data_IF_611657111220
#
_entry.id   IF_611657111220
#
_cell.length_a   1.000
_cell.length_b   1.000
_cell.length_c   1.000
_cell.angle_alpha   90.00
_cell.angle_beta   90.00
_cell.angle_gamma   90.00
#
_symmetry.space_group_name_H-M   'P 1'
#
loop_
_entity.id
_entity.type
_entity.pdbx_description
1 polymer ?
#
# COMPACT_ATOMS: atom_id res chain seq x y z
N UNK A 1 21.78 3.09 -4.91
CA UNK A 1 21.40 4.57 -5.82
C UNK A 1 21.01 3.50 -7.28
N UNK A 2 19.67 3.32 -8.02
CA UNK A 2 19.87 2.99 -9.28
C UNK A 2 20.50 3.46 -10.12
N UNK A 3 21.41 3.18 -10.78
CA UNK A 3 22.46 3.74 -11.80
C UNK A 3 22.31 4.55 -12.52
N UNK A 4 20.55 4.09 -13.16
CA UNK A 4 19.90 4.51 -14.64
C UNK A 4 18.04 4.47 -13.98
N UNK A 5 18.06 5.74 -12.79
CA UNK A 5 16.46 5.51 -12.56
C UNK A 5 15.45 5.85 -13.93
N UNK A 6 14.63 5.17 -14.46
CA UNK A 6 13.36 5.37 -15.02
C UNK A 6 12.46 6.08 -14.41
N UNK A 7 11.84 7.35 -15.58
CA UNK A 7 10.79 8.14 -14.81
C UNK A 7 9.75 7.33 -15.03
N UNK A 8 8.58 7.53 -14.06
CA UNK A 8 7.59 6.78 -14.48
C UNK A 8 6.52 7.22 -15.50
N UNK A 9 6.44 6.00 -16.46
CA UNK A 9 5.69 6.81 -17.78
C UNK A 9 4.49 6.17 -18.14
N UNK A 10 4.19 5.87 -19.44
CA UNK A 10 2.63 5.22 -19.71
C UNK A 10 2.39 3.71 -19.34
N UNK A 11 3.38 2.95 -18.48
CA UNK A 11 3.34 1.88 -17.79
C UNK A 11 2.37 2.27 -16.35
N UNK A 12 2.38 2.89 -15.72
CA UNK A 12 1.45 3.43 -14.64
C UNK A 12 -0.36 3.40 -15.26
N UNK A 13 -0.18 3.66 -16.39
CA UNK A 13 -2.06 3.54 -16.60
C UNK A 13 -2.38 2.27 -16.69
N UNK A 14 -1.66 1.20 -16.87
CA UNK A 14 -2.50 -0.11 -16.90
C UNK A 14 -2.26 -0.73 -15.37
N UNK A 15 -2.92 -1.58 -14.89
CA UNK A 15 -2.57 -2.27 -14.00
C UNK A 15 -1.48 -3.45 -13.62
N UNK A 16 -0.63 -3.23 -12.89
CA UNK A 16 0.43 -4.53 -12.99
C UNK A 16 -0.02 -6.19 -12.91
N UNK A 17 1.13 -7.22 -12.73
CA UNK A 17 0.64 -8.15 -12.78
C UNK A 17 1.10 -8.63 -11.04
N UNK A 18 0.20 -9.46 -10.78
CA UNK A 18 0.64 -10.00 -9.46
C UNK A 18 1.40 -11.20 -9.54
N UNK A 19 2.38 -11.57 -8.90
CA UNK A 19 3.19 -12.94 -8.91
C UNK A 19 3.14 -13.05 -6.99
N UNK A 20 2.43 -14.37 -6.53
CA UNK A 20 2.28 -14.52 -5.24
C UNK A 20 3.66 -15.98 -5.67
N UNK A 21 4.54 -15.79 -4.50
CA UNK A 21 5.93 -16.90 -4.35
C UNK A 21 5.71 -17.53 -2.85
N UNK A 22 5.31 -18.56 -3.09
CA UNK A 22 6.01 -19.33 -1.74
C UNK A 22 4.62 -19.12 -0.37
N UNK A 23 3.87 -18.30 -0.84
CA UNK A 23 2.69 -18.82 -0.23
C UNK A 23 2.14 -20.56 0.19
N UNK A 24 1.91 -20.25 1.44
CA UNK A 24 1.33 -21.78 1.74
C UNK A 24 -0.42 -21.56 1.94
N UNK A 25 -0.07 -23.35 2.15
CA UNK A 25 -1.87 -23.99 2.68
C UNK A 25 -2.60 -23.18 3.62
N UNK A 26 -2.23 -22.78 4.51
CA UNK A 26 -2.75 -22.26 5.79
C UNK A 26 -4.38 -21.36 5.89
N UNK A 27 -4.82 -21.30 6.52
CA UNK A 27 -6.45 -20.98 6.19
C UNK A 27 -5.77 -18.97 6.08
N UNK A 28 -4.69 -18.58 7.21
CA UNK A 28 -4.16 -17.05 7.23
C UNK A 28 -3.39 -16.60 5.65
N UNK A 29 -2.97 -17.46 4.63
CA UNK A 29 -2.15 -17.56 3.37
C UNK A 29 -2.87 -17.45 2.85
N UNK A 30 -4.21 -18.45 2.79
CA UNK A 30 -5.21 -18.08 1.71
C UNK A 30 -6.22 -16.89 1.94
N UNK A 31 -6.70 -16.39 3.05
CA UNK A 31 -6.96 -14.94 3.22
C UNK A 31 -6.20 -14.17 2.81
N UNK A 32 -4.98 -13.62 2.99
CA UNK A 32 -3.83 -13.22 2.45
C UNK A 32 -4.24 -12.93 1.22
N UNK A 33 -3.67 -14.08 0.54
CA UNK A 33 -3.89 -14.54 -0.75
C UNK A 33 -4.92 -13.72 -1.67
N UNK A 34 -6.29 -14.36 -1.20
CA UNK A 34 -7.14 -13.24 -1.80
C UNK A 34 -7.13 -11.88 -1.64
N UNK A 35 -6.95 -11.53 -0.52
CA UNK A 35 -6.92 -10.37 0.10
C UNK A 35 -5.87 -9.54 -1.59
N UNK A 36 -4.50 -9.60 -1.54
CA UNK A 36 -3.87 -9.49 -2.70
C UNK A 36 -4.50 -9.26 -4.02
N UNK A 37 -5.02 -10.61 -4.26
CA UNK A 37 -5.86 -11.26 -5.60
C UNK A 37 -6.91 -10.10 -5.90
N UNK A 38 -7.57 -9.62 -5.14
CA UNK A 38 -8.84 -8.96 -5.20
C UNK A 38 -8.44 -7.61 -5.36
N UNK A 39 -7.43 -6.99 -4.58
CA UNK A 39 -6.20 -5.80 -4.62
C UNK A 39 -6.07 -5.33 -6.13
N UNK A 40 -5.83 -6.22 -7.07
CA UNK A 40 -5.75 -5.93 -8.38
C UNK A 40 -6.66 -6.53 -9.36
N UNK A 41 -7.07 -6.05 -10.51
CA UNK A 41 -7.78 -6.82 -11.74
C UNK A 41 -7.73 -8.16 -11.67
N UNK A 42 -8.77 -8.78 -11.77
CA UNK A 42 -8.79 -10.15 -12.02
C UNK A 42 -7.88 -10.49 -13.50
N UNK A 43 -6.55 -11.27 -13.89
CA UNK A 43 -6.11 -11.45 -15.23
C UNK A 43 -6.80 -13.07 -15.97
N UNK A 44 -6.87 -12.36 -16.99
CA UNK A 44 -7.85 -13.53 -17.87
C UNK A 44 -6.31 -14.02 -19.10
N UNK A 45 -6.26 -15.05 -18.92
CA UNK A 45 -4.79 -15.56 -19.83
C UNK A 45 -5.41 -15.35 -21.42
N UNK A 46 -6.60 -15.63 -21.49
CA UNK A 46 -6.82 -15.86 -23.10
C UNK A 46 -7.16 -14.42 -23.94
N UNK A 47 -7.29 -13.22 -22.65
CA UNK A 47 -8.07 -12.15 -23.65
C UNK A 47 -7.27 -10.92 -23.37
N UNK A 48 -5.88 -11.35 -21.91
CA UNK A 48 -4.69 -10.72 -22.07
C UNK A 48 -4.18 -10.07 -23.17
N UNK A 49 -3.77 -8.98 -23.49
CA UNK A 49 -2.48 -8.25 -24.39
C UNK A 49 -1.35 -8.09 -23.93
N UNK A 50 -0.57 -8.71 -24.88
CA UNK A 50 0.97 -8.20 -24.63
C UNK A 50 1.49 -6.80 -23.42
N UNK A 51 0.67 -6.02 -24.45
CA UNK A 51 1.05 -4.68 -24.43
C UNK A 51 0.63 -4.21 -22.62
N UNK A 52 -0.30 -4.50 -22.70
CA UNK A 52 -0.59 -4.61 -21.32
C UNK A 52 0.40 -4.89 -19.88
N UNK A 53 1.31 -6.12 -20.77
CA UNK A 53 1.79 -6.71 -19.44
C UNK A 53 3.46 -5.73 -19.17
N UNK A 54 3.63 -4.63 -18.71
CA UNK A 54 3.76 -3.96 -18.18
C UNK A 54 5.36 -3.70 -16.42
N UNK A 55 3.76 -4.16 -15.93
CA UNK A 55 4.40 -4.07 -14.35
C UNK A 55 3.91 -5.40 -14.06
N UNK A 56 4.76 -6.16 -12.91
CA UNK A 56 4.76 -6.82 -12.52
C UNK A 56 4.82 -6.35 -10.84
N UNK A 57 4.44 -6.42 -9.67
CA UNK A 57 4.33 -6.66 -8.17
C UNK A 57 4.87 -8.15 -8.02
N UNK A 58 5.66 -8.13 -6.98
CA UNK A 58 6.33 -9.71 -6.65
C UNK A 58 5.79 -9.63 -5.26
N UNK A 59 5.12 -11.02 -4.59
CA UNK A 59 5.40 -10.74 -3.35
C UNK A 59 5.84 -12.25 -3.06
N UNK A 60 6.55 -12.25 -2.09
CA UNK A 60 7.50 -13.38 -1.71
C UNK A 60 7.82 -13.38 -0.20
N UNK A 61 6.76 -15.00 -0.03
CA UNK A 61 6.70 -14.98 1.53
C UNK A 61 7.91 -15.88 2.02
N UNK A 62 8.49 -15.41 3.30
CA UNK A 62 9.63 -16.40 3.51
C UNK A 62 8.69 -17.20 4.87
N UNK A 63 9.06 -18.30 4.86
CA UNK A 63 8.33 -19.07 5.67
C UNK A 63 9.13 -19.35 6.92
N UNK A 64 10.60 -18.80 6.99
CA UNK A 64 11.44 -19.16 7.53
C UNK A 64 10.85 -17.41 9.00
N UNK A 65 11.03 -16.29 8.54
CA UNK A 65 10.80 -15.36 8.94
C UNK A 65 9.48 -14.89 9.06
N UNK A 66 8.51 -15.15 8.46
CA UNK A 66 6.83 -15.09 8.14
C UNK A 66 7.06 -13.50 7.76
N UNK A 67 8.21 -13.13 6.53
CA UNK A 67 7.69 -11.85 5.85
C UNK A 67 7.40 -12.14 5.05
N UNK A 68 6.91 -11.17 4.41
CA UNK A 68 6.62 -10.93 2.53
C UNK A 68 7.23 -9.81 2.42
N UNK A 69 8.28 -10.47 1.66
CA UNK A 69 8.93 -9.32 0.40
C UNK A 69 8.14 -8.42 -0.65
N UNK A 70 7.85 -7.57 -0.37
CA UNK A 70 7.22 -6.95 -1.58
C UNK A 70 8.07 -5.91 -2.44
N UNK A 71 7.89 -6.29 -3.89
CA UNK A 71 8.44 -5.63 -4.95
C UNK A 71 7.96 -5.42 -6.01
N UNK A 72 8.19 -4.31 -6.48
CA UNK A 72 7.36 -3.85 -7.91
C UNK A 72 8.69 -3.46 -8.75
N UNK A 73 8.53 -4.51 -9.80
CA UNK A 73 9.45 -4.24 -11.64
C UNK A 73 8.80 -3.92 -12.36
N UNK A 74 9.15 -3.15 -13.12
CA UNK A 74 8.67 -2.91 -14.96
C UNK A 74 9.42 -3.93 -15.51
N UNK A 75 8.74 -4.44 -16.51
CA UNK A 75 8.77 -5.55 -17.40
C UNK A 75 9.29 -5.24 -18.90
N UNK A 76 10.69 -5.04 -19.04
CA UNK A 76 11.37 -4.56 -20.13
C UNK A 76 11.83 -5.88 -20.61
N UNK A 77 11.66 -5.93 -22.35
CA UNK A 77 12.11 -7.17 -22.83
C UNK A 77 13.90 -6.31 -23.80
N UNK A 78 14.88 -7.43 -23.82
CA UNK A 78 15.47 -7.11 -24.50
C UNK A 78 16.00 -8.03 -26.11
N UNK A 79 16.61 -7.60 -27.30
CA UNK A 79 16.70 -8.73 -28.06
C UNK A 79 18.24 -9.95 -27.64
N UNK A 80 17.85 -11.08 -27.66
CA UNK A 80 18.52 -12.09 -27.62
C UNK A 80 19.37 -12.12 -29.16
N UNK A 81 20.80 -12.60 -29.03
CA UNK A 81 21.29 -13.11 -29.79
C UNK A 81 22.27 -12.16 -30.52
N UNK A 82 22.18 -10.92 -30.40
CA UNK A 82 22.69 -9.59 -30.97
C UNK A 82 24.07 -9.24 -29.60
N UNK A 83 25.21 -9.02 -30.38
CA UNK A 83 26.17 -8.53 -29.55
C UNK A 83 25.69 -7.12 -29.39
N UNK A 84 26.13 -6.29 -27.89
CA UNK A 84 26.85 -4.73 -28.02
C UNK A 84 26.66 -3.74 -28.76
N UNK A 85 27.63 -4.11 -29.37
CA UNK A 85 28.16 -3.11 -30.72
C UNK A 85 26.91 -3.16 -31.52
N UNK A 86 26.24 -4.46 -32.32
CA UNK A 86 25.36 -3.85 -33.10
C UNK A 86 24.12 -3.63 -31.90
N UNK A 87 23.75 -4.15 -31.02
CA UNK A 87 22.25 -3.47 -30.23
C UNK A 87 22.51 -1.99 -30.35
N UNK A 88 23.70 -1.23 -30.37
CA UNK A 88 24.07 0.11 -30.37
C UNK A 88 23.54 1.03 -31.32
N UNK A 89 24.23 -0.04 -32.78
CA UNK A 89 23.65 0.70 -33.56
C UNK A 89 22.11 0.70 -33.92
N UNK A 90 21.36 -0.53 -33.63
CA UNK A 90 19.85 -0.85 -33.78
C UNK A 90 19.29 0.26 -32.90
N UNK A 91 19.99 0.46 -31.78
CA UNK A 91 19.12 1.38 -30.87
C UNK A 91 19.73 2.92 -31.01
N UNK A 92 20.86 3.62 -31.15
CA UNK A 92 21.43 4.83 -31.28
C UNK A 92 21.68 4.92 -32.38
N UNK A 93 21.42 4.35 -33.98
CA UNK A 93 21.19 4.85 -35.32
C UNK A 93 22.94 4.91 -35.48
N UNK A 94 23.78 5.74 -34.72
CA UNK A 94 25.50 6.29 -35.45
C UNK A 94 26.09 5.51 -34.15
N UNK A 95 27.07 4.95 -34.31
CA UNK A 95 27.98 4.75 -33.29
C UNK A 95 29.06 5.36 -33.67
N UNK A 96 30.25 5.61 -32.15
CA UNK A 96 31.50 6.32 -32.88
C UNK A 96 32.16 5.40 -33.16
N UNK A 97 32.61 5.81 -34.04
CA UNK A 97 33.90 4.96 -35.07
C UNK A 97 35.28 5.33 -34.67
N UNK A 98 35.82 6.34 -34.26
CA UNK A 98 36.81 6.82 -33.70
C UNK A 98 37.43 6.02 -33.33
N UNK A 99 38.34 5.46 -34.08
CA UNK A 99 39.42 4.32 -33.40
C UNK A 99 39.12 2.82 -33.53
N UNK A 100 38.47 2.81 -35.17
CA UNK A 100 37.82 0.99 -36.14
C UNK A 100 38.08 1.64 -36.96
N UNK A 101 38.96 0.49 -37.47
CA UNK A 101 39.48 0.90 -39.36
C UNK A 101 38.00 0.19 -40.44
N UNK A 102 37.28 -1.00 -39.79
CA UNK A 102 35.94 -1.14 -40.36
C UNK A 102 34.94 -1.77 -39.57
N UNK A 103 33.69 -1.51 -40.17
CA UNK A 103 32.52 -2.03 -39.55
C UNK A 103 32.89 -3.72 -39.23
N UNK A 104 33.66 -3.92 -39.43
CA UNK A 104 33.90 -5.71 -38.84
C UNK A 104 35.00 -5.79 -37.88
N UNK A 105 35.45 -5.05 -37.82
CA UNK A 105 36.17 -4.55 -36.59
C UNK A 105 35.78 -4.26 -35.02
N UNK A 106 34.50 -2.99 -35.11
CA UNK A 106 33.42 -2.27 -34.33
C UNK A 106 33.02 -3.48 -34.13
N UNK A 107 32.20 -4.28 -34.89
CA UNK A 107 31.48 -5.70 -34.39
C UNK A 107 32.29 -6.92 -33.58
N UNK A 108 33.84 -6.65 -34.29
CA UNK A 108 34.63 -8.08 -33.62
C UNK A 108 35.18 -7.65 -32.40
N UNK A 109 35.36 -6.14 -32.09
CA UNK A 109 35.79 -6.06 -30.73
C UNK A 109 34.52 -6.07 -29.68
N UNK A 110 33.99 -5.38 -30.15
CA UNK A 110 32.43 -5.42 -29.29
C UNK A 110 31.88 -6.85 -29.16
N UNK A 111 32.20 -7.96 -29.58
CA UNK A 111 31.95 -9.39 -29.04
C UNK A 111 32.85 -9.67 -28.05
N UNK A 112 34.15 -9.46 -28.33
CA UNK A 112 34.91 -9.99 -27.15
C UNK A 112 34.99 -9.44 -25.85
N UNK A 113 34.43 -7.86 -25.97
CA UNK A 113 34.68 -7.12 -24.17
C UNK A 113 33.60 -7.05 -23.52
N UNK A 114 33.40 -8.30 -24.17
CA UNK A 114 31.62 -8.33 -23.05
C UNK A 114 31.13 -9.53 -22.11
N UNK A 115 31.94 -10.22 -21.02
CA UNK A 115 30.55 -11.14 -20.01
C UNK A 115 29.83 -11.23 -19.44
N UNK A 116 28.96 -9.81 -19.80
CA UNK A 116 27.35 -9.40 -19.30
C UNK A 116 26.44 -10.10 -20.03
N UNK A 117 27.49 -10.86 -21.64
CA UNK A 117 25.85 -11.56 -21.99
C UNK A 117 25.60 -13.15 -22.03
N UNK A 118 26.57 -13.72 -21.02
CA UNK A 118 26.32 -15.29 -20.07
C UNK A 118 25.08 -15.16 -19.59
N UNK A 119 24.82 -14.13 -18.55
CA UNK A 119 23.75 -13.65 -18.47
C UNK A 119 22.06 -13.96 -18.76
N UNK A 120 22.50 -13.78 -19.77
CA UNK A 120 21.05 -13.76 -20.98
C UNK A 120 20.72 -15.63 -21.19
N UNK A 121 20.84 -16.31 -20.07
CA UNK A 121 20.79 -17.86 -20.49
C UNK A 121 19.09 -18.08 -20.90
N UNK A 122 19.28 -19.36 -21.18
CA UNK A 122 18.25 -20.22 -21.57
C UNK A 122 16.97 -20.04 -20.74
N UNK A 123 17.48 -19.55 -19.75
CA UNK A 123 16.13 -19.41 -18.24
C UNK A 123 15.25 -17.97 -18.73
N UNK A 124 16.13 -16.94 -19.28
CA UNK A 124 15.47 -15.88 -19.35
C UNK A 124 15.08 -15.63 -20.53
N UNK A 125 15.00 -16.46 -21.62
CA UNK A 125 14.90 -16.00 -23.03
C UNK A 125 13.66 -16.53 -23.14
N UNK A 126 12.26 -16.12 -23.94
CA UNK A 126 11.28 -16.47 -24.49
C UNK A 126 11.05 -15.96 -25.74
N UNK A 127 10.12 -16.67 -26.41
CA UNK A 127 9.31 -16.41 -27.64
C UNK A 127 7.94 -15.60 -27.63
N UNK A 128 8.29 -14.06 -28.03
CA UNK A 128 6.52 -13.40 -27.90
C UNK A 128 5.87 -13.96 -28.57
N UNK A 129 4.54 -14.22 -28.12
CA UNK A 129 3.40 -14.88 -28.60
C UNK A 129 2.32 -13.54 -29.20
N UNK A 130 2.97 -12.53 -29.00
CA UNK A 130 2.34 -11.32 -29.54
C UNK A 130 3.25 -10.15 -29.54
N UNK A 131 3.06 -8.97 -30.10
CA UNK A 131 4.03 -7.58 -30.25
C UNK A 131 3.96 -7.01 -28.89
N UNK A 132 5.11 -7.06 -28.61
CA UNK A 132 5.47 -6.15 -27.07
C UNK A 132 5.51 -4.34 -27.13
N UNK A 133 5.57 -3.74 -26.17
CA UNK A 133 5.99 -2.29 -26.08
C UNK A 133 7.48 -2.18 -26.56
N UNK A 134 7.61 -1.07 -27.48
CA UNK A 134 8.74 -0.72 -27.69
C UNK A 134 9.15 -0.83 -29.24
N UNK A 135 10.39 -0.33 -29.41
CA UNK A 135 10.67 -0.61 -30.53
C UNK A 135 11.64 -1.99 -31.10
N UNK A 136 11.39 -2.42 -32.05
CA UNK A 136 11.76 -4.09 -32.99
C UNK A 136 11.25 -4.89 -31.78
N UNK A 137 9.99 -5.25 -31.25
CA UNK A 137 9.67 -6.36 -30.35
C UNK A 137 8.27 -7.14 -31.43
N UNK A 138 8.79 -7.58 -31.92
CA UNK A 138 7.48 -8.75 -32.50
C UNK A 138 7.24 -9.57 -32.28
N UNK A 139 6.02 -10.17 -32.81
CA UNK A 139 5.41 -11.91 -32.66
C UNK A 139 6.50 -12.46 -33.12
N UNK A 140 6.57 -13.57 -32.17
CA UNK A 140 7.52 -15.05 -33.23
C UNK A 140 9.07 -14.02 -32.97
N UNK A 141 9.66 -13.25 -32.27
CA UNK A 141 10.75 -12.88 -31.85
C UNK A 141 11.57 -13.30 -29.99
N UNK A 142 12.69 -14.26 -30.37
CA UNK A 142 13.18 -14.47 -29.11
C UNK A 142 13.74 -13.37 -28.65
N UNK A 143 13.44 -12.88 -26.93
CA UNK A 143 13.74 -11.76 -26.33
C UNK A 143 13.67 -12.50 -25.06
N UNK A 144 14.98 -11.82 -24.11
CA UNK A 144 15.37 -12.03 -22.67
C UNK A 144 14.27 -11.06 -21.87
N UNK A 145 13.90 -11.39 -20.81
CA UNK A 145 13.10 -10.70 -19.89
C UNK A 145 14.08 -9.75 -18.69
N UNK A 146 14.08 -8.46 -18.66
CA UNK A 146 14.84 -7.74 -17.97
C UNK A 146 13.53 -7.21 -16.73
N UNK A 147 14.00 -7.58 -15.82
CA UNK A 147 12.91 -6.62 -14.71
C UNK A 147 14.03 -5.31 -14.00
N UNK A 148 13.36 -4.28 -14.46
CA UNK A 148 14.05 -2.94 -13.79
C UNK A 148 12.92 -2.56 -12.35
N UNK A 149 13.55 -2.45 -11.45
CA UNK A 149 13.51 -2.08 -10.16
C UNK A 149 12.27 -0.70 -10.61
N UNK A 150 11.08 -0.58 -10.06
CA UNK A 150 10.33 0.79 -9.84
C UNK A 150 9.68 0.91 -8.69
N UNK A 151 9.51 0.44 -7.98
CA UNK A 151 9.01 0.96 -6.46
C UNK A 151 9.42 0.57 -5.07
N UNK A 152 8.57 0.78 -3.98
CA UNK A 152 9.13 0.59 -2.70
C UNK A 152 9.60 -0.61 -2.72
N UNK A 153 10.61 -0.59 -2.08
CA UNK A 153 10.98 -2.19 -1.14
C UNK A 153 10.41 -2.04 -0.04
N UNK A 154 9.26 -2.82 0.32
CA UNK A 154 8.77 -3.15 1.67
C UNK A 154 9.10 -4.61 2.25
N UNK A 155 9.09 -4.99 3.20
CA UNK A 155 8.88 -6.26 3.89
C UNK A 155 7.48 -6.17 4.71
N UNK A 156 6.98 -6.39 4.54
CA UNK A 156 5.77 -7.12 5.68
C UNK A 156 6.02 -8.16 6.77
N UNK A 157 4.48 -8.23 7.99
CA UNK A 157 4.71 -8.95 8.29
C UNK A 157 3.02 -9.12 9.05
N UNK A 158 2.32 -10.38 8.75
CA UNK A 158 1.29 -10.53 9.41
C UNK A 158 0.88 -10.39 10.85
N UNK A 159 0.31 -9.61 10.79
CA UNK A 159 0.21 -9.47 13.04
C UNK A 159 -1.11 -9.76 13.01
N UNK A 160 -2.32 -9.09 12.36
CA UNK A 160 -3.74 -9.25 12.49
C UNK A 160 -4.71 -9.63 11.86
N UNK A 161 -5.36 -10.70 11.55
CA UNK A 161 -6.60 -10.59 10.70
C UNK A 161 -7.50 -10.48 11.51
N UNK A 162 -8.48 -9.31 10.84
CA UNK A 162 -10.11 -9.23 11.51
C UNK A 162 -10.95 -9.28 10.08
N UNK A 163 -12.59 -9.28 11.01
CA UNK A 163 -13.25 -9.82 9.85
C UNK A 163 -13.74 -7.62 9.53
N UNK A 164 -14.40 -7.35 8.69
CA UNK A 164 -14.98 -6.18 8.12
C UNK A 164 -13.89 -5.04 7.85
N UNK A 165 -14.21 -3.90 8.13
CA UNK A 165 -13.76 -2.98 8.07
C UNK A 165 -13.39 -2.30 9.34
N UNK A 166 -11.82 -2.95 9.89
CA UNK A 166 -11.10 -2.43 11.13
C UNK A 166 -12.27 -2.89 12.29
N UNK A 167 -13.42 -3.32 12.82
CA UNK A 167 -14.40 -3.38 13.93
C UNK A 167 -14.84 -4.54 14.32
N UNK A 168 -14.40 -5.71 12.90
CA UNK A 168 -14.86 -7.31 13.09
C UNK A 168 -14.03 -8.03 14.36
N UNK A 169 -14.74 -9.43 14.16
CA UNK A 169 -14.27 -10.00 14.85
C UNK A 169 -12.32 -10.74 14.14
N UNK A 170 -11.53 -10.56 15.31
CA UNK A 170 -10.22 -11.10 15.04
C UNK A 170 -10.26 -12.52 14.86
N UNK A 171 -9.65 -12.73 13.73
CA UNK A 171 -9.38 -14.17 12.97
C UNK A 171 -8.81 -14.38 13.72
N UNK A 172 -7.35 -13.66 13.66
CA UNK A 172 -5.75 -14.56 13.86
C UNK A 172 -4.78 -13.42 14.21
N UNK A 173 -4.30 -13.59 15.12
CA UNK A 173 -3.48 -12.66 15.44
C UNK A 173 -2.04 -13.47 15.84
N UNK A 174 -1.02 -12.73 15.55
CA UNK A 174 0.43 -13.31 15.84
C UNK A 174 1.23 -13.04 17.41
N UNK A 175 1.05 -11.98 17.92
CA UNK A 175 1.45 -11.50 19.24
C UNK A 175 0.56 -12.13 20.08
N UNK A 176 -0.43 -11.35 19.95
CA UNK A 176 -1.61 -11.83 21.00
C UNK A 176 -2.53 -12.51 21.11
N UNK A 177 -2.32 -13.66 21.68
CA UNK A 177 -3.63 -15.09 21.54
C UNK A 177 -4.56 -15.37 22.52
N UNK A 178 -5.92 -14.57 22.42
CA UNK A 178 -7.24 -14.87 23.37
C UNK A 178 -7.25 -15.77 23.32
N UNK A 179 -8.30 -15.90 24.59
CA UNK A 179 -8.83 -17.45 25.28
C UNK A 179 -9.77 -17.37 24.60
N UNK A 180 -10.36 -19.06 23.64
CA UNK A 180 -11.95 -18.74 23.14
C UNK A 180 -13.31 -18.72 24.24
N UNK A 181 -12.74 -18.53 25.18
CA UNK A 181 -14.00 -17.41 26.48
C UNK A 181 -14.02 -16.04 26.01
N UNK A 182 -12.39 -16.00 26.20
CA UNK A 182 -12.89 -14.30 25.78
C UNK A 182 -13.32 -13.96 24.47
N UNK A 183 -13.05 -14.68 23.15
CA UNK A 183 -13.41 -14.39 21.94
C UNK A 183 -15.01 -14.74 21.87
N UNK A 184 -15.41 -15.83 22.86
CA UNK A 184 -17.29 -15.78 22.86
C UNK A 184 -17.75 -14.55 23.86
N UNK A 185 -16.97 -14.20 24.52
CA UNK A 185 -17.65 -12.56 25.65
C UNK A 185 -17.44 -11.81 24.58
N UNK A 186 -16.26 -11.59 24.16
CA UNK A 186 -16.60 -10.26 22.82
C UNK A 186 -17.33 -10.34 21.78
N UNK A 187 -17.85 -11.72 21.26
CA UNK A 187 -18.42 -11.66 20.13
C UNK A 187 -20.01 -11.02 20.73
N UNK A 188 -20.36 -11.98 22.08
CA UNK A 188 -21.46 -11.72 22.38
C UNK A 188 -21.83 -10.06 22.83
N UNK A 189 -21.06 -9.80 23.13
CA UNK A 189 -20.54 -8.06 23.64
C UNK A 189 -21.05 -7.33 22.39
N UNK A 190 -20.49 -7.71 21.56
CA UNK A 190 -20.38 -6.37 19.98
C UNK A 190 -21.40 -7.28 19.50
N UNK A 191 -22.43 -8.25 19.52
CA UNK A 191 -23.33 -8.48 18.84
C UNK A 191 -24.74 -7.97 19.91
N UNK A 192 -24.52 -7.23 20.74
CA UNK A 192 -25.68 -6.45 22.34
C UNK A 192 -25.40 -5.19 21.21
N UNK A 193 -24.11 -4.63 21.34
CA UNK A 193 -23.90 -3.59 20.56
C UNK A 193 -24.71 -2.99 19.54
N UNK A 194 -24.68 -3.82 18.44
CA UNK A 194 -24.71 -4.06 17.25
C UNK A 194 -26.21 -3.92 16.98
N UNK A 195 -26.73 -4.73 18.16
CA UNK A 195 -28.57 -4.70 18.09
C UNK A 195 -29.02 -3.51 18.45
N UNK A 196 -28.13 -3.28 19.76
CA UNK A 196 -28.85 -1.59 20.61
C UNK A 196 -28.55 -0.65 19.25
N UNK A 197 -27.37 -0.54 18.67
CA UNK A 197 -27.27 0.41 17.41
C UNK A 197 -28.33 0.40 16.43
N UNK A 198 -28.57 -1.14 16.35
CA UNK A 198 -29.98 -1.25 14.80
C UNK A 198 -31.30 -0.57 15.58
N UNK A 199 -31.07 -0.83 16.63
CA UNK A 199 -32.86 -0.53 17.77
C UNK A 199 -32.61 1.05 17.69
N UNK A 200 -31.39 1.74 18.38
CA UNK A 200 -31.59 3.07 17.99
C UNK A 200 -31.71 4.06 16.56
N UNK A 201 -31.04 2.75 15.44
CA UNK A 201 -31.69 3.90 14.08
C UNK A 201 -32.66 3.46 13.70
N UNK A 202 -33.54 2.45 13.90
CA UNK A 202 -34.88 2.13 13.66
C UNK A 202 -35.54 3.29 14.29
N UNK A 203 -35.35 3.39 15.82
CA UNK A 203 -36.42 4.46 16.47
C UNK A 203 -36.12 5.78 15.75
N UNK A 204 -34.99 6.74 15.23
CA UNK A 204 -34.45 7.22 14.87
C UNK A 204 -34.88 7.94 13.01
N UNK A 205 -34.81 6.50 12.56
CA UNK A 205 -35.29 6.67 11.51
C UNK A 205 -37.21 7.28 11.70
N UNK A 206 -37.82 6.13 12.45
CA UNK A 206 -39.52 6.49 12.57
C UNK A 206 -39.66 7.63 13.01
N UNK A 207 -38.65 8.47 13.80
CA UNK A 207 -38.96 9.47 14.48
C UNK A 207 -38.69 10.85 13.63
N UNK A 208 -38.12 10.69 12.90
CA UNK A 208 -37.76 11.32 11.21
C UNK A 208 -38.71 11.51 10.51
N UNK A 209 -39.74 9.94 9.81
CA UNK A 209 -40.57 9.80 9.42
C UNK A 209 -41.72 10.34 9.97
N UNK A 210 -42.29 10.38 11.55
CA UNK A 210 -43.03 11.18 11.94
C UNK A 210 -43.04 12.67 11.94
N UNK A 211 -41.92 12.88 11.84
CA UNK A 211 -41.44 14.60 12.19
C UNK A 211 -41.56 15.27 10.62
N UNK A 212 -40.81 14.15 9.65
CA UNK A 212 -41.36 14.82 8.00
C UNK A 212 -42.95 14.41 7.93
N UNK A 213 -43.79 13.72 8.37
CA UNK A 213 -45.16 13.63 7.57
C UNK A 213 -45.59 15.18 9.11
N UNK A 214 -45.51 15.14 10.01
CA UNK A 214 -45.98 16.54 10.58
C UNK A 214 -45.77 17.42 10.37
N UNK A 215 -44.59 17.67 10.06
CA UNK A 215 -44.02 19.27 9.02
C UNK A 215 -44.82 19.22 7.71
N UNK A 216 -45.15 17.97 6.87
CA UNK A 216 -45.44 17.97 5.83
C UNK A 216 -47.20 18.58 5.84
N UNK A 217 -47.79 17.61 6.86
CA UNK A 217 -49.44 17.91 7.44
C UNK A 217 -49.49 19.51 7.70
N UNK A 218 -48.30 20.02 8.74
CA UNK A 218 -48.67 21.07 9.47
C UNK A 218 -48.23 22.50 7.91
N UNK A 219 -47.33 22.42 6.96
CA UNK A 219 -47.00 23.07 5.77
C UNK A 219 -48.21 22.57 4.86
N UNK A 220 -49.04 21.39 4.83
CA UNK A 220 -50.42 21.69 4.02
C UNK A 220 -51.56 22.44 4.71
N UNK A 221 -52.09 22.27 5.99
CA UNK A 221 -52.79 22.73 6.66
C UNK A 221 -52.38 24.72 6.65
N UNK A 222 -51.28 25.10 7.09
CA UNK A 222 -51.31 26.48 6.44
C UNK A 222 -51.56 26.95 5.50
N UNK A 223 -51.35 25.97 4.29
CA UNK A 223 -51.57 26.20 2.87
C UNK A 223 -52.78 26.47 2.69
N UNK A 224 -54.11 25.25 3.10
CA UNK A 224 -55.10 25.77 2.78
C UNK A 224 -55.89 26.80 3.94
N UNK A 225 -55.19 27.24 5.12
CA UNK A 225 -55.84 28.26 5.59
C UNK A 225 -55.28 29.54 4.94
N UNK A 226 -54.06 29.48 3.64
CA UNK A 226 -53.96 30.74 3.09
C UNK A 226 -54.73 30.78 1.88
N UNK A 227 -55.52 29.46 1.06
CA UNK A 227 -56.35 29.86 0.28
C UNK A 227 -55.73 28.98 -0.65
N UNK A 228 -54.89 28.60 -1.12
CA UNK A 228 -54.12 27.50 -1.37
C UNK A 228 -54.76 26.11 -1.75
N UNK A 229 -55.07 25.19 -3.51
CA UNK A 229 -55.62 24.08 -3.32
C UNK A 229 -54.69 23.12 -2.94
N UNK A 230 -55.20 22.25 -2.54
CA UNK A 230 -54.66 20.55 -1.89
C UNK A 230 -53.67 20.27 -2.85
N UNK A 231 -52.74 19.85 -2.96
CA UNK A 231 -51.43 18.98 -3.72
C UNK A 231 -51.75 17.74 -3.82
N UNK A 232 -51.54 16.91 -4.64
CA UNK A 232 -51.31 15.21 -4.79
C UNK A 232 -50.11 14.98 -3.97
N UNK A 233 -50.08 13.82 -3.38
CA UNK A 233 -49.08 13.16 -2.84
C UNK A 233 -47.47 12.92 -3.49
N UNK A 234 -48.10 13.29 -5.21
CA UNK A 234 -46.93 12.85 -6.20
C UNK A 234 -45.46 13.84 -6.09
N UNK A 235 -45.95 15.61 -5.84
CA UNK A 235 -45.34 16.60 -6.21
C UNK A 235 -44.28 17.42 -4.80
N UNK A 236 -44.33 15.82 -3.84
CA UNK A 236 -43.34 16.96 -2.71
C UNK A 236 -41.80 16.57 -2.31
N UNK A 237 -41.43 15.46 -3.66
CA UNK A 237 -40.02 15.03 -3.58
C UNK A 237 -39.49 16.33 -4.56
N UNK A 238 -40.01 17.05 -5.16
CA UNK A 238 -39.44 18.51 -5.74
C UNK A 238 -39.09 19.15 -5.04
N UNK A 239 -40.05 20.02 -4.07
CA UNK A 239 -39.80 21.22 -3.35
C UNK A 239 -38.78 21.41 -2.55
N UNK A 240 -37.86 19.85 -1.99
CA UNK A 240 -37.03 19.61 -0.85
C UNK A 240 -35.75 20.62 -1.63
N UNK A 241 -35.18 20.84 -2.83
CA UNK A 241 -34.40 21.46 -3.10
C UNK A 241 -34.27 23.02 -2.99
N UNK A 242 -35.74 23.69 -3.28
CA UNK A 242 -35.70 25.08 -3.19
C UNK A 242 -35.70 25.95 -2.25
N UNK A 243 -35.31 25.53 -1.11
CA UNK A 243 -35.37 26.64 0.19
C UNK A 243 -34.38 26.91 0.65
N UNK A 244 -33.06 26.34 0.24
CA UNK A 244 -31.68 26.69 0.44
C UNK A 244 -30.71 27.70 0.18
N UNK A 245 -31.29 28.43 -0.39
CA UNK A 245 -30.72 29.73 -1.53
C UNK A 245 -31.98 31.05 -0.69
N UNK A 246 -32.54 31.27 0.44
CA UNK A 246 -32.82 32.56 0.48
C UNK A 246 -32.97 33.33 1.92
N UNK A 247 -32.06 32.78 2.50
CA UNK A 247 -31.70 33.85 4.25
C UNK A 247 -30.70 34.10 4.57
N UNK A 248 -30.00 35.05 4.19
CA UNK A 248 -29.10 35.50 4.73
C UNK A 248 -29.43 36.70 5.69
N UNK A 249 -29.60 36.00 7.33
CA UNK A 249 -28.99 36.95 8.54
C UNK A 249 -29.34 36.49 9.56
N UNK A 250 -28.34 35.71 10.76
CA UNK A 250 -28.18 35.65 11.91
C UNK A 250 -29.31 35.39 12.81
N UNK A 251 -29.27 34.26 13.34
CA UNK A 251 -29.97 34.25 15.04
C UNK A 251 -29.47 32.85 14.98
N UNK A 252 -28.94 32.18 15.89
CA UNK A 252 -28.24 30.79 16.80
C UNK A 252 -28.41 29.99 15.81
N UNK A 253 -27.13 29.45 16.22
CA UNK A 253 -26.45 27.83 15.77
C UNK A 253 -27.15 26.96 16.05
N UNK A 254 -27.81 26.11 15.72
CA UNK A 254 -28.47 24.86 15.53
C UNK A 254 -27.35 23.89 15.07
N UNK A 255 -26.48 23.59 15.81
CA UNK A 255 -25.37 22.39 15.48
C UNK A 255 -26.34 21.35 15.62
N UNK A 256 -26.50 21.16 14.61
CA UNK A 256 -26.86 19.40 14.72
C UNK A 256 -27.55 18.95 13.05
N UNK A 257 -25.81 19.07 12.33
CA UNK A 257 -25.48 18.19 11.16
C UNK A 257 -24.34 18.63 10.96
N UNK A 258 -23.58 17.68 11.72
CA UNK A 258 -22.19 17.34 11.39
C UNK A 258 -21.11 17.43 12.97
N UNK A 259 -20.58 16.15 12.91
CA UNK A 259 -19.22 15.15 13.56
C UNK A 259 -19.96 14.96 14.54
N UNK A 260 -20.31 13.43 14.63
CA UNK A 260 -20.10 12.67 15.68
C UNK A 260 -19.00 11.99 15.36
N UNK A 261 -17.83 12.42 14.77
CA UNK A 261 -16.29 12.05 15.26
C UNK A 261 -15.86 12.31 16.56
N UNK A 262 -16.12 12.01 17.67
CA UNK A 262 -15.70 11.59 18.77
C UNK A 262 -16.76 11.27 19.65
N UNK A 263 -16.22 9.75 20.86
CA UNK A 263 -14.57 9.07 20.90
C UNK A 263 -15.02 7.94 21.07
N UNK A 264 -14.10 7.11 20.08
CA UNK A 264 -13.62 5.91 20.23
C UNK A 264 -12.79 5.77 21.22
N UNK A 265 -12.56 5.60 22.76
CA UNK A 265 -11.17 4.92 23.40
C UNK A 265 -10.45 4.42 22.32
N UNK A 266 -9.31 5.08 21.82
CA UNK A 266 -8.41 4.34 21.76
C UNK A 266 -7.58 3.90 22.57
N UNK A 267 -8.11 2.41 22.26
CA UNK A 267 -7.13 1.67 23.25
C UNK A 267 -5.47 1.77 22.64
N UNK A 268 -4.90 2.76 23.43
CA UNK A 268 -3.53 2.27 23.18
C UNK A 268 -3.13 1.25 23.77
N UNK A 269 -2.63 0.24 23.33
CA UNK A 269 -1.92 -1.31 23.90
C UNK A 269 -0.60 -0.84 24.10
N UNK A 270 -0.68 0.38 24.48
CA UNK A 270 1.40 0.66 25.09
C UNK A 270 1.93 0.53 26.32
N UNK A 271 0.47 1.18 27.18
CA UNK A 271 0.49 1.32 28.70
C UNK A 271 0.62 0.33 29.16
N UNK A 272 1.43 -0.53 29.27
CA UNK A 272 1.73 -2.14 30.30
C UNK A 272 2.69 -2.03 30.16
N UNK A 273 3.51 -1.14 30.49
CA UNK A 273 5.48 -0.77 30.59
C UNK A 273 5.30 0.13 31.77
N UNK A 274 4.53 0.64 32.84
CA UNK A 274 4.16 1.14 34.07
C UNK A 274 4.14 0.94 35.53
N UNK A 275 4.10 -0.34 35.26
CA UNK A 275 3.87 -1.21 36.92
C UNK A 275 4.81 -1.78 37.01
N UNK A 276 6.30 -1.39 37.29
CA UNK A 276 6.94 -1.65 37.76
C UNK A 276 7.83 -0.55 38.80
N UNK A 277 7.52 -0.92 40.06
CA UNK A 277 7.37 0.73 40.80
C UNK A 277 8.51 0.70 41.24
N UNK A 278 8.91 2.17 41.78
CA UNK A 278 9.38 2.76 42.93
C UNK A 278 9.56 1.91 43.32
N UNK A 279 11.43 2.21 43.10
CA UNK A 279 12.29 1.82 44.15
C UNK A 279 13.31 2.34 44.01
N UNK A 280 13.45 4.05 44.51
CA UNK A 280 14.44 4.77 44.02
C UNK A 280 15.51 3.95 45.38
N UNK A 281 16.85 4.11 44.86
CA UNK A 281 18.07 3.64 45.75
C UNK A 281 18.30 4.50 46.73
N UNK A 282 17.63 4.66 48.14
CA UNK A 282 17.86 5.96 49.31
C UNK A 282 19.61 5.76 48.98
N UNK A 283 20.21 6.63 49.03
CA UNK A 283 21.93 7.60 48.64
C UNK A 283 22.32 7.27 50.30
N UNK A 284 22.47 6.12 50.98
CA UNK A 284 22.69 6.30 52.30
C UNK A 284 24.47 6.36 52.26
N UNK A 285 24.97 7.40 52.60
CA UNK A 285 26.19 7.65 53.56
C UNK A 285 26.59 6.56 54.05
N UNK A 286 28.16 5.78 53.75
CA UNK A 286 28.81 4.93 55.16
C UNK A 286 29.45 3.83 54.11
N UNK A 287 31.16 4.06 53.14
CA UNK A 287 31.95 3.41 53.66
C UNK A 287 33.68 4.41 53.09
N UNK A 288 34.14 4.90 53.79
CA UNK A 288 35.60 5.15 53.48
C UNK A 288 36.31 3.87 52.79
N UNK A 289 36.94 3.88 52.11
CA UNK A 289 38.35 2.72 51.42
C UNK A 289 38.95 3.58 50.91
N UNK A 290 40.60 4.29 51.25
CA UNK A 290 42.06 4.96 50.85
C UNK A 290 42.28 3.68 50.04
N UNK A 291 42.71 4.30 48.84
CA UNK A 291 43.86 3.58 48.25
C UNK A 291 44.92 5.07 47.74
N UNK A 292 45.71 5.51 48.23
CA UNK A 292 46.86 6.65 47.79
C UNK A 292 47.81 5.80 46.79
N UNK A 293 48.33 6.33 46.01
CA UNK A 293 49.07 6.10 45.02
C UNK A 293 49.52 7.38 43.96
N UNK A 294 51.02 7.83 44.04
CA UNK A 294 51.25 8.95 43.38
C UNK A 294 51.97 8.99 42.40
N UNK A 295 52.19 10.03 41.40
CA UNK A 295 52.84 10.50 40.79
C UNK A 295 53.64 9.95 39.42
N UNK A 296 54.04 11.25 38.23
CA UNK A 296 54.90 11.29 37.52
C UNK A 296 54.46 11.48 36.00
N UNK A 297 54.23 12.27 35.73
CA UNK A 297 55.23 13.05 34.79
C UNK A 297 56.04 12.41 33.69
N UNK A 298 56.37 12.32 31.97
CA UNK A 298 57.05 12.81 31.49
C UNK A 298 56.68 12.86 30.12
N UNK A 299 57.17 14.72 29.75
CA UNK A 299 57.05 14.91 28.13
C UNK A 299 57.92 14.08 27.17
N UNK A 300 57.72 13.65 25.86
CA UNK A 300 58.66 14.03 24.84
C UNK A 300 57.62 14.31 24.02
N UNK A 301 57.66 14.68 22.48
CA UNK A 301 58.90 15.94 21.92
C UNK A 301 58.15 15.82 20.71
N UNK A 302 58.44 17.52 19.96
CA UNK A 302 59.22 17.61 18.71
C UNK A 302 58.88 16.38 17.42
N UNK A 303 58.04 17.10 16.50
CA UNK A 303 58.51 18.61 15.50
C UNK A 303 57.55 18.06 14.09
N UNK A 304 56.88 19.13 13.86
CA UNK A 304 56.93 20.10 12.63
C UNK A 304 57.93 19.44 11.44
N UNK A 305 58.00 19.49 10.01
CA UNK A 305 58.56 20.35 9.21
C UNK A 305 58.11 19.95 8.04
N UNK A 306 57.55 20.69 6.81
CA UNK A 306 57.77 20.58 5.49
C UNK A 306 58.60 19.54 4.45
N UNK A 307 58.23 19.05 3.97
CA UNK A 307 58.15 19.01 2.19
C UNK A 307 57.09 18.39 1.25
#
# INVERSE_FOLDING_TARGET
MQKSPKSPGLEFQVAPLLVLNNFGDSNEMKLMSTVFQNMFPPINIQTMQLADARRVVLLNYNSETKHIDFRHYNVAVKPVGISKSIKRVITTGVPDLQGFEDISDYVLRGAFASESDVEDGPDSTVTLGQDFVGRNNRRQDQRAIKLVELGPRMELRLVKIQAGMCDGEVLYHDIVKRTPEELKAQKAERQKKMQEKAARRKTQEQNVIKKKAEKAAEKEAHRIATGGAPRKPEDDDEEEEADTKGKRKRAAHDEDDEEDEEDVPVYNDSDDYSDMGDMAPEFSDEEEGDFSGDDDDQMEGFSDDDE
#
